data_IF_127663747305
#
_entry.id   IF_127663747305
#
_cell.length_a   1.000
_cell.length_b   1.000
_cell.length_c   1.000
_cell.angle_alpha   90.00
_cell.angle_beta   90.00
_cell.angle_gamma   90.00
#
_symmetry.space_group_name_H-M   'P 1'
#
loop_
_entity.id
_entity.type
_entity.pdbx_description
1 polymer ?
#
# COMPACT_ATOMS: atom_id res chain seq x y z
N UNK A 1 57.98 15.84 7.44
CA UNK A 1 56.34 16.00 7.62
C UNK A 1 55.70 15.28 6.50
N UNK A 2 55.75 14.38 5.98
CA UNK A 2 55.05 13.70 6.22
C UNK A 2 53.52 13.57 5.14
N UNK A 3 53.98 13.28 3.56
CA UNK A 3 53.64 11.81 3.55
C UNK A 3 51.77 11.37 4.05
N UNK A 4 50.95 10.89 3.15
CA UNK A 4 50.86 10.03 2.51
C UNK A 4 49.55 9.84 1.53
N UNK A 5 49.77 9.69 0.58
CA UNK A 5 48.66 8.70 -0.29
C UNK A 5 47.61 8.64 -0.49
N UNK A 6 47.22 9.67 -1.59
CA UNK A 6 46.05 9.64 -2.79
C UNK A 6 46.13 8.44 -3.33
N UNK A 7 45.72 6.62 -2.91
CA UNK A 7 45.24 5.97 -4.10
C UNK A 7 43.75 5.67 -3.83
N UNK A 8 43.55 5.98 -5.08
CA UNK A 8 42.09 6.07 -5.40
C UNK A 8 42.18 4.99 -6.00
N UNK A 9 42.03 3.96 -5.19
CA UNK A 9 41.07 2.62 -5.22
C UNK A 9 39.77 2.66 -6.34
N UNK A 10 40.30 1.95 -7.33
CA UNK A 10 39.42 1.47 -8.56
C UNK A 10 37.73 0.98 -7.85
N UNK A 11 36.88 1.53 -7.92
CA UNK A 11 35.50 0.77 -7.99
C UNK A 11 35.44 0.33 -9.35
N UNK A 12 35.58 -0.83 -9.38
CA UNK A 12 34.84 -1.89 -10.60
C UNK A 12 33.57 -0.84 -11.68
N UNK A 13 34.02 -0.69 -13.00
CA UNK A 13 32.89 -0.27 -14.12
C UNK A 13 31.38 -0.76 -13.87
N UNK A 14 31.46 -1.54 -13.28
CA UNK A 14 30.15 -2.56 -12.96
C UNK A 14 29.18 -2.18 -12.21
N UNK A 15 29.71 -1.46 -11.09
CA UNK A 15 29.18 -1.23 -9.65
C UNK A 15 28.19 0.02 -9.73
N UNK A 16 29.50 0.96 -10.51
CA UNK A 16 28.77 2.19 -10.75
C UNK A 16 27.86 2.29 -11.94
N UNK A 17 27.29 1.75 -13.03
CA UNK A 17 26.58 1.44 -13.89
C UNK A 17 25.42 0.86 -13.11
N UNK A 18 25.29 -0.18 -12.47
CA UNK A 18 23.71 -0.75 -11.67
C UNK A 18 23.73 -0.07 -10.64
N UNK A 19 24.33 0.39 -9.73
CA UNK A 19 23.52 1.76 -8.69
C UNK A 19 23.00 3.01 -9.44
N UNK A 20 23.85 3.52 -10.66
CA UNK A 20 23.32 4.40 -11.55
C UNK A 20 22.05 4.32 -12.03
N UNK A 21 21.47 2.59 -12.82
CA UNK A 21 19.93 1.99 -13.41
C UNK A 21 19.32 1.96 -12.36
N UNK A 22 19.84 1.16 -10.73
CA UNK A 22 18.95 1.26 -10.12
C UNK A 22 18.51 2.87 -9.28
N UNK A 23 19.21 3.52 -9.11
CA UNK A 23 19.12 5.03 -9.04
C UNK A 23 17.88 5.78 -10.17
N UNK A 24 18.59 5.94 -11.09
CA UNK A 24 17.20 5.94 -13.09
C UNK A 24 16.22 5.30 -12.78
N UNK A 25 15.94 3.82 -12.38
CA UNK A 25 15.20 2.94 -12.46
C UNK A 25 13.77 3.62 -11.15
N UNK A 26 14.65 4.03 -10.03
CA UNK A 26 13.37 4.45 -8.78
C UNK A 26 13.34 6.22 -9.51
N UNK A 27 14.13 6.76 -10.12
CA UNK A 27 13.73 7.64 -10.40
C UNK A 27 12.71 8.00 -11.38
N UNK A 28 12.66 6.92 -12.12
CA UNK A 28 12.16 6.32 -13.57
C UNK A 28 10.38 5.92 -12.91
N UNK A 29 10.56 5.19 -11.66
CA UNK A 29 9.00 4.48 -11.38
C UNK A 29 8.50 5.59 -10.20
N UNK A 30 9.16 6.81 -9.75
CA UNK A 30 9.10 8.05 -9.27
C UNK A 30 8.34 8.84 -10.15
N UNK A 31 8.85 8.97 -11.42
CA UNK A 31 8.16 9.84 -12.57
C UNK A 31 6.91 8.87 -12.90
N UNK A 32 7.16 8.16 -12.83
CA UNK A 32 5.69 7.13 -13.45
C UNK A 32 4.72 7.33 -12.65
N UNK A 33 5.00 7.79 -11.56
CA UNK A 33 3.69 7.83 -10.46
C UNK A 33 3.36 9.23 -10.73
N UNK A 34 4.05 10.12 -11.22
CA UNK A 34 3.34 11.04 -11.87
C UNK A 34 2.29 11.76 -12.33
N UNK A 35 1.60 11.77 -11.99
CA UNK A 35 0.14 12.47 -13.02
C UNK A 35 0.37 13.21 -15.04
N UNK A 36 1.38 13.85 -14.66
CA UNK A 36 1.66 14.58 -16.05
C UNK A 36 2.80 13.66 -16.87
N UNK A 37 3.30 12.90 -16.34
CA UNK A 37 4.01 12.00 -17.84
C UNK A 37 3.79 10.82 -18.53
N UNK A 38 2.34 10.63 -18.45
CA UNK A 38 1.43 9.52 -19.24
C UNK A 38 1.40 10.83 -20.15
N UNK A 39 0.59 11.55 -19.89
CA UNK A 39 -0.35 12.55 -20.99
C UNK A 39 0.87 12.77 -22.04
N UNK A 40 2.20 13.76 -21.46
CA UNK A 40 3.23 14.17 -22.04
C UNK A 40 3.94 13.08 -22.97
N UNK A 41 3.51 11.66 -22.38
CA UNK A 41 4.23 10.43 -23.42
C UNK A 41 3.47 10.37 -24.87
N UNK A 42 2.11 10.67 -24.43
CA UNK A 42 1.37 10.44 -25.42
C UNK A 42 1.24 11.82 -26.58
N UNK A 43 1.50 13.23 -26.06
CA UNK A 43 1.74 14.40 -26.83
C UNK A 43 3.10 14.21 -27.98
N UNK A 44 3.95 13.45 -26.82
CA UNK A 44 5.28 13.53 -28.18
C UNK A 44 5.07 12.52 -28.92
N UNK A 45 4.43 11.08 -28.58
CA UNK A 45 4.14 10.22 -29.71
C UNK A 45 3.15 10.81 -30.43
N UNK A 46 1.89 11.66 -30.75
CA UNK A 46 1.45 11.97 -31.21
C UNK A 46 1.99 12.92 -32.40
N UNK A 47 3.09 14.09 -31.69
CA UNK A 47 4.10 14.69 -32.77
C UNK A 47 4.64 13.72 -33.35
N UNK A 48 5.67 12.71 -33.01
CA UNK A 48 6.46 11.92 -33.80
C UNK A 48 5.62 11.41 -34.90
N UNK A 49 4.59 10.44 -34.55
CA UNK A 49 3.52 10.08 -35.82
C UNK A 49 3.20 11.14 -36.39
N UNK A 50 2.70 12.18 -36.46
CA UNK A 50 2.55 13.11 -37.43
C UNK A 50 3.53 13.29 -38.19
N UNK A 51 4.77 13.32 -37.31
CA UNK A 51 6.33 13.68 -38.16
C UNK A 51 6.62 12.49 -39.00
N UNK A 52 6.16 11.28 -38.61
CA UNK A 52 6.56 10.18 -39.65
C UNK A 52 5.32 10.14 -41.16
N UNK A 53 4.60 10.62 -40.58
CA UNK A 53 3.42 10.79 -41.07
C UNK A 53 3.12 11.96 -42.40
N UNK A 54 4.00 12.76 -42.36
CA UNK A 54 4.71 13.84 -43.24
C UNK A 54 5.70 12.96 -44.20
N UNK A 55 6.26 12.49 -43.81
CA UNK A 55 7.66 11.55 -44.19
C UNK A 55 7.26 10.44 -45.13
N UNK A 56 6.02 10.13 -44.65
CA UNK A 56 5.03 9.43 -45.77
C UNK A 56 4.34 9.92 -47.03
N UNK A 57 3.28 11.12 -46.59
CA UNK A 57 3.16 11.93 -47.90
C UNK A 57 4.25 12.26 -49.19
N UNK A 58 5.98 12.11 -48.72
CA UNK A 58 6.54 11.93 -49.92
C UNK A 58 6.70 10.64 -50.85
N UNK A 59 5.97 9.88 -50.23
CA UNK A 59 5.83 9.07 -51.16
C UNK A 59 4.42 8.58 -51.73
N UNK A 60 4.08 7.93 -52.81
CA UNK A 60 3.06 7.22 -53.34
C UNK A 60 2.13 6.61 -52.29
N UNK A 61 2.52 6.14 -51.37
CA UNK A 61 0.89 5.45 -50.65
C UNK A 61 0.06 6.43 -50.23
N UNK A 62 -0.31 7.72 -50.41
CA UNK A 62 -1.19 8.52 -50.49
C UNK A 62 -2.33 8.50 -51.12
N UNK A 63 -2.18 7.96 -52.45
CA UNK A 63 -3.16 7.60 -53.17
C UNK A 63 -4.33 6.70 -52.90
N UNK A 64 -3.70 5.37 -52.17
CA UNK A 64 -4.89 4.65 -51.49
C UNK A 64 -5.25 4.99 -50.71
N UNK A 65 -5.18 6.00 -49.60
CA UNK A 65 -6.09 6.60 -48.40
C UNK A 65 -7.23 7.76 -48.94
N UNK A 66 -8.53 7.35 -48.04
CA UNK A 66 -9.70 8.33 -48.11
C UNK A 66 -9.05 9.81 -48.20
N UNK A 67 -9.70 10.46 -48.92
CA UNK A 67 -9.88 11.78 -48.64
C UNK A 67 -10.57 12.53 -47.35
N UNK A 68 -10.13 13.38 -46.56
CA UNK A 68 -10.60 13.67 -45.64
C UNK A 68 -10.74 14.77 -45.25
N UNK A 69 -11.68 15.83 -45.34
CA UNK A 69 -11.86 17.29 -44.94
C UNK A 69 -11.19 18.04 -43.69
N UNK A 70 -9.88 18.77 -44.40
CA UNK A 70 -9.16 19.79 -43.22
C UNK A 70 -9.82 20.51 -41.76
N UNK A 71 -11.54 20.91 -42.57
CA UNK A 71 -12.47 21.78 -41.92
C UNK A 71 -12.48 20.43 -41.02
N UNK A 72 -13.25 19.53 -41.47
CA UNK A 72 -13.91 18.31 -39.72
C UNK A 72 -12.73 18.07 -39.29
N UNK A 73 -11.50 17.86 -39.56
CA UNK A 73 -10.42 17.41 -38.36
C UNK A 73 -10.20 18.48 -37.11
N UNK A 74 -10.62 19.67 -38.22
CA UNK A 74 -10.33 20.83 -37.22
C UNK A 74 -11.56 21.44 -36.32
N UNK A 75 -12.31 20.50 -36.71
CA UNK A 75 -13.50 21.10 -36.01
C UNK A 75 -13.45 19.87 -35.00
N UNK A 76 -13.32 18.56 -35.12
CA UNK A 76 -13.41 17.60 -34.27
C UNK A 76 -12.22 18.07 -32.87
N UNK A 77 -10.83 18.58 -33.46
CA UNK A 77 -9.87 19.18 -32.58
C UNK A 77 -10.21 19.93 -31.14
N UNK A 78 -11.11 21.38 -32.16
CA UNK A 78 -11.47 22.30 -31.62
C UNK A 78 -12.85 22.14 -30.56
N UNK A 79 -13.73 20.99 -30.70
CA UNK A 79 -14.22 20.42 -29.78
C UNK A 79 -13.97 19.70 -28.54
N UNK A 80 -12.63 18.94 -29.20
CA UNK A 80 -12.14 18.45 -28.07
C UNK A 80 -10.87 19.13 -27.16
N UNK A 81 -10.59 20.38 -27.27
CA UNK A 81 -9.57 21.18 -26.96
C UNK A 81 -10.71 22.22 -25.79
N UNK A 82 -11.97 22.58 -26.36
CA UNK A 82 -12.56 23.14 -25.79
C UNK A 82 -13.64 22.63 -24.35
N UNK A 83 -13.78 21.12 -24.57
CA UNK A 83 -14.94 20.21 -23.23
C UNK A 83 -13.52 19.23 -22.35
N UNK A 84 -12.57 19.04 -23.00
CA UNK A 84 -11.37 18.37 -21.84
C UNK A 84 -10.83 19.09 -21.55
N UNK A 85 -10.76 20.33 -21.04
CA UNK A 85 -10.35 21.08 -20.13
C UNK A 85 -11.50 21.60 -19.28
N UNK A 86 -12.50 21.43 -19.54
CA UNK A 86 -13.86 21.59 -18.51
C UNK A 86 -14.09 20.40 -17.72
N UNK A 87 -13.41 18.94 -18.64
CA UNK A 87 -13.71 17.31 -18.20
C UNK A 87 -12.87 17.27 -17.07
N UNK A 88 -11.45 18.01 -17.07
CA UNK A 88 -10.21 17.84 -16.40
C UNK A 88 -10.49 18.67 -15.31
N UNK A 89 -10.84 19.79 -15.18
CA UNK A 89 -11.40 21.06 -14.20
C UNK A 89 -12.40 20.23 -13.36
N UNK A 90 -13.48 20.05 -13.90
CA UNK A 90 -14.52 18.64 -12.89
C UNK A 90 -13.97 17.53 -12.64
N UNK A 91 -13.30 17.02 -13.20
CA UNK A 91 -12.62 15.34 -12.47
C UNK A 91 -12.04 16.11 -11.36
N UNK A 92 -10.95 16.70 -11.27
CA UNK A 92 -10.31 17.26 -10.67
C UNK A 92 -11.09 17.89 -8.84
N UNK A 93 -12.23 18.72 -9.37
CA UNK A 93 -13.09 19.24 -8.15
C UNK A 93 -14.01 17.85 -7.41
N UNK A 94 -14.05 16.93 -8.61
CA UNK A 94 -15.44 15.62 -7.59
C UNK A 94 -13.99 14.56 -7.18
N UNK A 95 -12.65 14.66 -7.45
CA UNK A 95 -11.58 14.19 -6.72
C UNK A 95 -11.90 14.92 -5.59
N UNK A 96 -11.55 15.92 -5.14
CA UNK A 96 -10.89 16.64 -4.22
C UNK A 96 -12.71 16.52 -3.24
N UNK A 97 -13.79 16.43 -3.67
CA UNK A 97 -14.70 16.17 -2.91
C UNK A 97 -14.91 14.85 -2.91
N UNK A 98 -14.36 13.74 -3.17
CA UNK A 98 -14.77 12.89 -3.18
C UNK A 98 -13.21 12.17 -1.72
N UNK A 99 -12.14 12.40 -1.57
CA UNK A 99 -11.31 12.17 -1.08
C UNK A 99 -11.15 13.23 0.44
N UNK A 100 -12.08 14.12 0.50
CA UNK A 100 -12.68 15.14 1.53
C UNK A 100 -14.00 14.05 2.27
N UNK A 101 -15.08 13.62 1.49
CA UNK A 101 -15.81 12.73 2.49
C UNK A 101 -15.16 11.49 2.96
N UNK A 102 -14.17 10.85 2.31
CA UNK A 102 -13.27 9.60 2.47
C UNK A 102 -12.39 10.30 3.72
N UNK A 103 -11.79 10.78 3.72
CA UNK A 103 -11.16 11.79 5.07
C UNK A 103 -12.40 11.77 6.56
N UNK A 104 -13.43 12.24 6.01
CA UNK A 104 -14.34 12.45 6.82
C UNK A 104 -15.28 11.42 7.47
N UNK A 105 -15.05 10.77 6.48
CA UNK A 105 -15.98 9.51 6.99
C UNK A 105 -15.34 7.88 7.44
N UNK A 106 -13.75 8.43 6.96
CA UNK A 106 -12.90 6.84 7.51
C UNK A 106 -11.71 7.89 8.42
N UNK A 107 -10.63 7.17 8.44
CA UNK A 107 -9.37 8.11 9.09
C UNK A 107 -8.42 8.21 8.17
N UNK A 108 -8.11 9.61 8.38
CA UNK A 108 -6.88 10.56 7.34
C UNK A 108 -5.84 9.80 7.35
N UNK A 109 -5.31 8.20 8.06
CA UNK A 109 -4.42 7.44 7.98
C UNK A 109 -4.40 6.20 6.75
N UNK A 110 -5.83 6.55 5.97
CA UNK A 110 -6.24 5.89 5.06
C UNK A 110 -6.09 6.85 3.88
N UNK A 111 -6.36 7.91 3.64
CA UNK A 111 -5.97 8.90 2.68
C UNK A 111 -4.93 8.53 1.81
N UNK A 112 -3.82 7.90 2.49
CA UNK A 112 -2.64 7.69 0.77
C UNK A 112 -2.97 6.60 0.20
N UNK A 113 -3.95 5.94 0.91
CA UNK A 113 -4.77 4.84 -0.17
C UNK A 113 -5.86 5.12 -1.46
N UNK A 114 -6.90 5.82 -0.80
CA UNK A 114 -7.46 6.56 -1.79
C UNK A 114 -6.99 7.81 -2.54
N UNK A 115 -5.95 8.45 -2.42
CA UNK A 115 -5.07 9.00 -3.41
C UNK A 115 -4.62 8.55 -4.16
N UNK A 116 -3.87 7.26 -3.76
CA UNK A 116 -3.07 6.16 -5.11
C UNK A 116 -3.95 5.68 -6.31
N UNK A 117 -5.25 5.86 -6.05
CA UNK A 117 -6.32 5.52 -7.19
C UNK A 117 -6.25 5.56 -8.38
N UNK A 118 -4.96 4.68 -9.15
CA UNK A 118 -4.82 4.81 -10.22
C UNK A 118 -6.09 5.20 -12.26
N UNK A 119 -7.24 4.84 -10.81
CA UNK A 119 -8.00 4.91 -12.47
C UNK A 119 -8.57 6.46 -12.26
N UNK A 120 -8.95 6.83 -11.21
CA UNK A 120 -8.77 8.02 -11.14
C UNK A 120 -8.00 9.25 -11.67
N UNK A 121 -6.71 9.35 -11.51
CA UNK A 121 -5.37 9.34 -11.82
C UNK A 121 -4.99 9.75 -13.16
N UNK A 122 -5.34 8.33 -13.71
CA UNK A 122 -5.78 7.72 -15.05
C UNK A 122 -6.41 8.83 -16.24
N UNK A 123 -7.76 8.68 -15.81
CA UNK A 123 -8.81 9.34 -16.33
C UNK A 123 -8.52 11.13 -16.59
N UNK A 124 -8.02 11.72 -15.50
CA UNK A 124 -7.58 13.21 -15.67
C UNK A 124 -6.17 12.95 -16.46
N UNK A 125 -5.29 12.53 -16.33
CA UNK A 125 -3.97 12.46 -17.60
C UNK A 125 -4.76 12.28 -18.81
N UNK A 126 -5.47 11.28 -19.13
CA UNK A 126 -6.20 11.25 -20.35
C UNK A 126 -7.19 12.69 -20.83
N UNK A 127 -7.72 13.11 -19.77
CA UNK A 127 -7.93 14.37 -20.33
C UNK A 127 -7.41 15.67 -20.50
N UNK A 128 -6.57 16.28 -19.43
CA UNK A 128 -5.52 16.93 -19.63
C UNK A 128 -4.68 16.32 -21.13
N UNK A 129 -4.03 15.26 -21.32
CA UNK A 129 -3.72 14.80 -22.22
C UNK A 129 -4.28 15.14 -23.88
N UNK A 130 -5.80 15.01 -23.95
CA UNK A 130 -5.93 14.94 -24.82
C UNK A 130 -6.45 16.64 -25.37
N UNK A 131 -6.71 17.24 -24.24
CA UNK A 131 -6.68 18.83 -24.53
C UNK A 131 -5.29 18.72 -24.90
N UNK A 132 -4.39 18.87 -24.73
CA UNK A 132 -2.59 19.24 -24.74
C UNK A 132 -2.68 18.62 -26.04
N UNK A 133 -2.70 17.45 -26.59
CA UNK A 133 -2.60 16.77 -27.85
C UNK A 133 -3.73 17.79 -28.79
N UNK A 134 -5.01 18.25 -28.53
CA UNK A 134 -5.85 18.70 -29.70
C UNK A 134 -5.10 20.32 -29.91
N UNK A 135 -4.47 21.07 -28.74
CA UNK A 135 -4.33 22.45 -28.84
C UNK A 135 -2.59 22.09 -30.33
N UNK A 136 -1.84 21.57 -29.70
CA UNK A 136 -0.90 21.23 -30.04
C UNK A 136 -1.24 20.50 -31.77
N UNK A 137 -2.14 19.81 -32.15
CA UNK A 137 -2.42 19.29 -33.31
C UNK A 137 -2.95 20.59 -34.25
N UNK A 138 -4.15 21.69 -33.79
CA UNK A 138 -4.69 22.79 -34.10
C UNK A 138 -4.31 23.93 -34.81
N UNK A 139 -2.39 23.76 -33.94
CA UNK A 139 -1.67 25.12 -34.34
C UNK A 139 -0.76 24.28 -35.07
N UNK A 140 -0.19 23.22 -35.13
CA UNK A 140 0.38 22.30 -36.35
C UNK A 140 -0.61 22.62 -37.70
N UNK A 141 -1.56 21.80 -37.60
CA UNK A 141 -3.23 22.11 -38.62
C UNK A 141 -3.12 23.86 -39.43
N UNK A 142 -3.08 24.97 -38.44
CA UNK A 142 -2.70 26.00 -38.95
C UNK A 142 -1.64 26.65 -39.15
N UNK A 143 -0.26 26.23 -39.03
CA UNK A 143 0.75 26.46 -39.46
C UNK A 143 1.09 25.33 -41.28
N UNK A 144 0.24 24.61 -41.52
CA UNK A 144 0.27 23.89 -42.65
C UNK A 144 1.26 23.12 -42.81
N UNK A 145 1.52 22.32 -41.66
CA UNK A 145 1.96 21.19 -41.56
C UNK A 145 1.41 20.09 -41.70
N UNK A 146 0.09 19.86 -41.68
CA UNK A 146 -0.94 18.89 -42.48
C UNK A 146 -1.56 19.39 -44.00
N UNK A 147 -0.85 19.27 -45.10
CA UNK A 147 -1.40 19.72 -46.25
C UNK A 147 -1.47 18.42 -47.03
N UNK A 148 -0.88 17.36 -46.77
CA UNK A 148 -0.41 16.01 -47.49
C UNK A 148 -2.22 14.86 -46.98
N UNK A 149 -2.61 14.51 -48.45
CA UNK A 149 -3.60 13.38 -47.47
C UNK A 149 -3.52 12.19 -46.93
N UNK A 150 -2.19 12.12 -46.95
CA UNK A 150 -1.88 10.81 -45.84
C UNK A 150 -1.34 11.33 -44.27
N UNK A 151 -0.99 12.68 -44.41
CA UNK A 151 -0.74 13.51 -42.69
C UNK A 151 -2.20 13.84 -42.31
N UNK A 152 -3.44 14.02 -43.23
CA UNK A 152 -4.75 13.89 -42.93
C UNK A 152 -5.09 13.37 -42.34
N UNK A 153 -5.00 12.58 -43.15
CA UNK A 153 -6.10 11.05 -42.98
C UNK A 153 -5.13 10.63 -41.47
N UNK A 154 -4.00 9.87 -41.37
CA UNK A 154 -3.15 9.74 -40.19
C UNK A 154 -4.12 10.67 -38.67
N UNK A 155 -3.77 12.44 -39.52
CA UNK A 155 -4.33 12.99 -38.29
C UNK A 155 -5.88 12.46 -37.77
N UNK A 156 -7.06 12.44 -39.07
CA UNK A 156 -7.80 12.38 -38.19
C UNK A 156 -8.03 10.78 -37.38
N UNK A 157 -7.86 9.78 -38.00
CA UNK A 157 -7.73 8.48 -37.63
C UNK A 157 -7.13 8.54 -36.27
N UNK A 158 -6.22 9.17 -36.45
CA UNK A 158 -5.91 9.41 -34.54
C UNK A 158 -6.21 10.47 -33.64
N UNK A 159 -7.09 11.24 -34.10
CA UNK A 159 -8.02 12.11 -33.63
C UNK A 159 -9.56 11.61 -33.00
N UNK A 160 -9.85 10.93 -34.04
CA UNK A 160 -10.97 9.78 -33.12
C UNK A 160 -10.81 8.80 -32.55
N UNK A 161 -9.15 8.44 -32.47
CA UNK A 161 -9.08 7.48 -31.50
C UNK A 161 -8.76 7.63 -30.41
N UNK A 162 -8.00 8.81 -30.13
CA UNK A 162 -7.69 9.70 -29.20
C UNK A 162 -9.38 10.22 -28.77
N UNK A 163 -10.07 10.54 -29.07
CA UNK A 163 -11.57 11.14 -28.71
C UNK A 163 -12.15 9.46 -28.23
N UNK A 164 -12.06 8.57 -28.97
CA UNK A 164 -12.72 7.34 -28.62
C UNK A 164 -12.22 6.93 -26.94
N UNK A 165 -10.97 7.06 -27.04
CA UNK A 165 -10.25 6.96 -25.59
C UNK A 165 -10.65 7.80 -24.58
N UNK A 166 -10.77 8.70 -25.05
CA UNK A 166 -11.67 9.80 -23.92
C UNK A 166 -13.05 9.43 -23.49
N UNK A 167 -13.68 9.21 -24.48
CA UNK A 167 -15.49 8.49 -24.08
C UNK A 167 -14.97 7.41 -23.14
N UNK A 168 -14.35 6.76 -23.41
CA UNK A 168 -14.24 4.71 -22.61
C UNK A 168 -13.92 5.39 -20.96
N UNK A 169 -12.46 6.21 -21.28
CA UNK A 169 -12.00 7.02 -19.83
C UNK A 169 -12.73 7.69 -19.45
N UNK A 170 -14.11 8.38 -19.93
CA UNK A 170 -15.11 9.03 -19.10
C UNK A 170 -15.89 7.71 -18.46
N UNK A 171 -16.81 7.08 -19.01
CA UNK A 171 -17.15 6.51 -18.20
C UNK A 171 -16.96 5.14 -17.58
N UNK A 172 -15.70 4.78 -17.43
CA UNK A 172 -15.10 4.10 -16.85
C UNK A 172 -14.85 4.90 -15.26
N UNK A 173 -14.06 6.45 -15.64
CA UNK A 173 -13.56 7.67 -14.45
C UNK A 173 -15.74 7.61 -13.57
N UNK A 174 -16.80 8.02 -14.31
CA UNK A 174 -17.97 8.43 -13.72
C UNK A 174 -17.98 7.10 -12.94
N UNK A 175 -18.07 6.11 -12.88
CA UNK A 175 -18.27 4.39 -12.43
C UNK A 175 -17.06 4.56 -10.98
N UNK A 176 -15.86 4.95 -11.40
CA UNK A 176 -15.03 5.17 -9.85
C UNK A 176 -15.07 6.26 -9.37
N UNK A 177 -15.27 7.44 -9.56
CA UNK A 177 -15.88 8.80 -9.02
C UNK A 177 -16.98 8.40 -7.92
N UNK A 178 -18.44 7.88 -8.35
CA UNK A 178 -19.11 7.37 -7.86
C UNK A 178 -19.21 6.04 -6.34
N UNK A 179 -17.79 5.68 -6.31
CA UNK A 179 -17.73 4.39 -5.52
C UNK A 179 -16.11 5.55 -4.49
N UNK A 180 -15.32 5.88 -4.88
CA UNK A 180 -14.56 7.21 -3.55
C UNK A 180 -14.44 7.17 -2.53
N UNK A 181 -15.83 7.96 -2.86
CA UNK A 181 -16.22 8.75 -1.64
C UNK A 181 -17.36 7.39 -0.53
N UNK A 182 -17.46 6.04 -1.01
CA UNK A 182 -17.93 5.81 -0.09
C UNK A 182 -17.18 4.87 1.17
N UNK A 183 -17.53 4.69 1.93
CA UNK A 183 -16.91 4.07 3.10
C UNK A 183 -16.36 2.61 2.61
N UNK A 184 -16.87 2.08 2.16
CA UNK A 184 -17.00 0.55 1.27
C UNK A 184 -15.35 0.61 0.79
N UNK A 185 -15.80 1.22 -0.20
CA UNK A 185 -14.06 1.22 -1.24
C UNK A 185 -13.18 1.30 -0.09
N UNK A 186 -13.23 2.98 0.62
CA UNK A 186 -12.02 2.92 1.82
C UNK A 186 -11.66 1.61 2.38
N UNK A 187 -12.62 1.21 2.89
CA UNK A 187 -12.22 -0.56 4.10
C UNK A 187 -12.08 -1.40 2.91
N UNK A 188 -12.52 -1.58 1.73
CA UNK A 188 -11.89 -2.77 1.13
C UNK A 188 -10.54 -2.45 0.59
N UNK A 189 -9.94 -1.30 0.26
CA UNK A 189 -8.39 -0.43 -0.11
C UNK A 189 -7.70 -0.98 0.96
N UNK A 190 -8.18 -0.49 1.97
CA UNK A 190 -7.12 -0.82 3.29
C UNK A 190 -7.49 -2.50 3.73
N UNK A 191 -8.10 -3.07 3.47
CA UNK A 191 -8.10 -4.50 3.08
C UNK A 191 -6.82 -4.82 2.46
N UNK A 192 -7.30 -4.64 1.46
CA UNK A 192 -6.23 -5.67 0.38
C UNK A 192 -4.81 -4.92 0.42
N UNK A 193 -4.50 -3.82 1.20
CA UNK A 193 -3.50 -3.62 1.72
C UNK A 193 -3.01 -4.06 2.88
N UNK A 194 -3.30 -4.35 3.76
CA UNK A 194 -3.46 -5.05 4.97
C UNK A 194 -3.14 -6.85 4.28
N UNK A 195 -3.98 -6.95 3.61
CA UNK A 195 -3.84 -8.51 2.90
C UNK A 195 -2.31 -8.75 2.40
N UNK A 196 -2.24 -7.90 1.52
CA UNK A 196 -0.74 -7.57 0.57
C UNK A 196 0.17 -8.08 2.07
N UNK A 197 0.45 -6.92 2.79
CA UNK A 197 1.48 -6.65 3.91
C UNK A 197 1.83 -8.31 4.91
N UNK A 198 0.18 -9.06 4.99
CA UNK A 198 0.34 -10.19 5.87
C UNK A 198 0.89 -11.11 4.80
N UNK A 199 0.68 -11.01 3.51
CA UNK A 199 1.04 -12.67 2.66
C UNK A 199 2.69 -12.54 2.37
N UNK A 200 3.09 -10.75 2.59
CA UNK A 200 4.69 -10.64 2.22
C UNK A 200 5.47 -10.98 3.66
N UNK A 201 5.02 -10.77 4.68
CA UNK A 201 5.09 -11.23 6.11
C UNK A 201 5.12 -12.55 6.24
N UNK A 202 3.82 -13.28 5.79
CA UNK A 202 3.82 -15.09 6.28
C UNK A 202 5.10 -15.45 5.18
N UNK A 203 5.15 -15.06 4.09
CA UNK A 203 6.36 -16.02 3.09
C UNK A 203 7.54 -15.93 3.62
N UNK A 204 7.97 -14.56 5.16
CA UNK A 204 8.84 -14.42 5.34
C UNK A 204 8.84 -13.96 6.53
N UNK A 205 8.59 -14.55 7.42
CA UNK A 205 7.88 -14.34 9.17
C UNK A 205 9.07 -13.39 9.66
N UNK A 206 10.37 -13.93 9.65
CA UNK A 206 11.00 -13.32 10.43
C UNK A 206 12.45 -12.38 9.43
N UNK A 207 11.44 -11.74 7.94
CA UNK A 207 11.80 -11.09 6.64
C UNK A 207 13.03 -11.91 5.91
N UNK A 208 12.88 -13.50 6.27
CA UNK A 208 14.04 -14.17 5.33
C UNK A 208 15.74 -14.18 6.41
N UNK A 209 15.40 -14.31 8.03
CA UNK A 209 16.34 -13.91 8.86
C UNK A 209 16.12 -15.59 10.20
N UNK A 210 16.69 -15.34 11.04
CA UNK A 210 16.76 -16.86 11.65
C UNK A 210 15.60 -16.29 12.85
N UNK A 211 15.34 -16.91 13.68
CA UNK A 211 14.65 -16.57 15.04
C UNK A 211 15.53 -15.23 15.95
N UNK A 212 15.16 -14.82 16.33
CA UNK A 212 15.37 -13.42 17.23
C UNK A 212 15.71 -14.55 18.75
N UNK A 213 17.16 -13.62 19.44
CA UNK A 213 17.81 -14.49 20.86
C UNK A 213 18.14 -13.54 21.46
N UNK A 214 18.03 -13.60 22.69
CA UNK A 214 18.71 -12.32 23.58
C UNK A 214 19.92 -12.18 23.17
N UNK A 215 20.28 -10.58 23.30
CA UNK A 215 21.44 -9.93 22.99
C UNK A 215 22.62 -10.66 23.91
N UNK A 216 24.03 -10.91 23.37
CA UNK A 216 24.49 -11.66 24.63
C UNK A 216 25.55 -10.25 25.27
N UNK A 217 26.54 -10.41 26.38
CA UNK A 217 26.91 -9.41 27.13
C UNK A 217 28.08 -8.91 26.25
N UNK A 218 28.07 -7.48 25.96
CA UNK A 218 28.81 -7.26 25.18
C UNK A 218 28.70 -6.71 23.76
N UNK A 219 27.17 -7.18 23.46
CA UNK A 219 26.71 -6.41 22.23
C UNK A 219 26.52 -5.16 22.05
N UNK A 220 26.63 -4.68 21.09
CA UNK A 220 26.72 -3.08 20.30
C UNK A 220 25.09 -2.76 20.64
N UNK A 221 24.40 -1.90 20.70
CA UNK A 221 23.35 -1.50 20.04
C UNK A 221 23.40 -0.18 19.22
N UNK A 222 22.71 -0.58 18.07
CA UNK A 222 22.23 0.43 16.77
C UNK A 222 21.40 1.33 16.98
N UNK A 223 21.37 2.31 17.06
CA UNK A 223 20.34 3.53 17.33
C UNK A 223 19.67 4.02 15.54
N UNK A 224 18.63 4.36 15.69
CA UNK A 224 18.01 5.02 14.04
C UNK A 224 19.06 6.61 14.13
N UNK A 225 18.93 6.47 13.19
CA UNK A 225 19.42 8.03 12.55
C UNK A 225 18.53 9.36 12.69
N UNK A 226 17.10 8.96 12.82
CA UNK A 226 16.03 10.21 12.79
C UNK A 226 15.34 9.46 13.99
N UNK A 227 14.26 10.43 14.21
CA UNK A 227 13.15 10.34 15.08
C UNK A 227 11.45 9.90 14.12
N UNK A 228 10.84 8.58 14.17
CA UNK A 228 10.30 8.25 13.49
C UNK A 228 9.74 7.02 13.60
N UNK A 229 9.04 5.78 12.71
CA UNK A 229 8.60 4.90 12.48
C UNK A 229 9.78 4.02 11.51
N UNK A 230 9.97 3.01 11.98
CA UNK A 230 10.50 2.05 11.13
C UNK A 230 9.66 1.71 9.68
N UNK A 231 9.99 1.95 8.64
CA UNK A 231 8.97 1.73 7.59
C UNK A 231 9.51 0.62 6.77
N UNK A 232 10.53 0.36 6.94
CA UNK A 232 11.46 -0.83 5.80
C UNK A 232 12.88 -1.22 6.61
N UNK A 233 13.18 -2.51 6.48
CA UNK A 233 14.10 -3.16 6.83
C UNK A 233 14.85 -3.66 5.29
N UNK A 234 16.18 -3.35 5.59
CA UNK A 234 17.03 -4.22 4.23
C UNK A 234 17.81 -5.14 4.46
N UNK A 235 16.73 -6.26 4.51
CA UNK A 235 17.50 -7.61 4.94
C UNK A 235 18.65 -8.22 4.68
N UNK A 236 18.74 -8.05 3.42
CA UNK A 236 19.62 -7.92 2.36
C UNK A 236 20.83 -7.35 2.66
N UNK A 237 21.05 -5.61 2.87
CA UNK A 237 21.82 -5.08 2.95
C UNK A 237 22.61 -5.75 4.47
N UNK A 238 21.80 -5.83 5.52
CA UNK A 238 21.93 -6.28 6.91
C UNK A 238 23.09 -8.15 6.81
N UNK A 239 22.96 -8.29 5.92
CA UNK A 239 23.33 -10.02 5.54
C UNK A 239 24.76 -9.66 5.28
N UNK A 240 24.87 -8.92 3.92
CA UNK A 240 25.69 -8.35 3.03
C UNK A 240 27.05 -7.70 4.61
N UNK A 241 26.53 -6.87 4.84
CA UNK A 241 27.21 -6.25 6.32
C UNK A 241 27.94 -7.51 7.47
N UNK A 242 27.38 -8.04 8.03
CA UNK A 242 27.23 -9.03 8.69
C UNK A 242 28.32 -9.81 8.36
N UNK A 243 28.36 -10.50 6.98
CA UNK A 243 28.98 -11.17 6.10
C UNK A 243 30.38 -10.75 6.15
N UNK A 244 30.58 -9.49 5.66
CA UNK A 244 31.68 -8.80 5.77
C UNK A 244 32.86 -8.11 6.77
N UNK A 245 31.85 -7.99 7.95
CA UNK A 245 32.46 -7.84 8.95
C UNK A 245 32.85 -8.62 10.11
N UNK A 246 32.25 -10.01 10.24
CA UNK A 246 31.65 -11.20 11.02
C UNK A 246 31.14 -10.79 12.03
N UNK A 247 29.72 -10.44 11.85
CA UNK A 247 28.86 -10.08 12.96
C UNK A 247 27.49 -11.11 13.10
N UNK A 248 26.88 -10.51 13.62
CA UNK A 248 25.26 -11.02 13.60
C UNK A 248 24.54 -9.63 14.41
N UNK A 249 23.85 -9.63 13.34
CA UNK A 249 22.42 -8.37 13.71
C UNK A 249 21.38 -8.99 14.38
N UNK A 250 20.97 -8.37 15.55
CA UNK A 250 19.64 -8.67 15.89
C UNK A 250 18.57 -7.87 15.69
N UNK A 251 17.71 -8.08 14.97
CA UNK A 251 16.95 -6.42 14.85
C UNK A 251 15.90 -6.58 16.04
N UNK A 252 15.92 -5.45 16.37
CA UNK A 252 14.42 -5.03 17.55
C UNK A 252 13.39 -3.91 17.33
N UNK A 253 13.53 -3.67 16.63
CA UNK A 253 12.94 -2.65 15.63
C UNK A 253 11.86 -3.20 14.69
N UNK A 254 10.72 -3.84 14.35
CA UNK A 254 10.05 -4.16 13.45
C UNK A 254 9.64 -2.82 12.36
N UNK A 255 9.04 -3.51 11.03
CA UNK A 255 8.05 -2.13 10.71
C UNK A 255 7.18 -1.95 11.31
N UNK A 256 6.75 -0.31 11.70
CA UNK A 256 5.87 -0.01 12.65
C UNK A 256 6.48 0.53 13.68
N UNK A 257 7.09 0.03 14.06
CA UNK A 257 7.60 0.73 15.26
C UNK A 257 8.31 2.47 15.24
N UNK A 258 8.16 2.80 16.68
CA UNK A 258 8.97 3.97 16.85
C UNK A 258 9.91 3.81 17.20
N UNK A 259 10.58 4.65 16.21
CA UNK A 259 12.19 4.90 16.87
C UNK A 259 12.48 6.45 17.43
N UNK A 260 12.88 6.07 18.42
CA UNK A 260 13.91 7.74 19.16
C UNK A 260 14.77 7.19 19.91
N UNK A 261 15.58 8.43 20.50
CA UNK A 261 17.15 8.21 20.96
C UNK A 261 17.24 7.04 22.25
N UNK A 262 17.88 6.53 22.15
CA UNK A 262 18.13 5.91 23.38
C UNK A 262 17.21 4.21 23.44
N UNK A 263 16.97 3.96 21.69
CA UNK A 263 15.35 2.89 21.80
C UNK A 263 16.94 2.24 20.49
N UNK A 264 17.51 1.01 20.77
CA UNK A 264 18.09 0.48 19.86
C UNK A 264 17.03 0.04 18.61
N UNK A 265 17.18 -0.10 17.31
CA UNK A 265 17.07 -0.47 16.06
C UNK A 265 17.48 -1.92 16.12
N UNK A 266 18.35 -2.32 16.09
CA UNK A 266 19.15 -3.89 16.24
C UNK A 266 20.50 -3.91 17.21
N UNK A 267 20.71 -4.73 17.51
CA UNK A 267 21.69 -4.89 18.15
C UNK A 267 22.67 -5.67 17.23
N UNK A 268 24.13 -5.64 17.61
CA UNK A 268 25.49 -5.97 16.86
C UNK A 268 26.16 -6.94 17.91
N UNK A 269 26.45 -8.44 17.45
CA UNK A 269 27.09 -9.34 17.98
C UNK A 269 28.28 -9.83 17.06
N UNK A 270 29.62 -9.48 17.50
CA UNK A 270 30.95 -9.59 16.80
C UNK A 270 31.64 -11.05 17.07
N UNK A 271 31.70 -11.86 15.99
CA UNK A 271 31.95 -13.14 16.02
C UNK A 271 33.78 -13.21 16.79
N UNK A 272 34.44 -11.85 16.61
CA UNK A 272 35.57 -11.91 16.41
C UNK A 272 36.27 -11.24 17.61
N UNK A 273 35.55 -10.99 18.86
CA UNK A 273 35.89 -9.93 20.12
C UNK A 273 36.54 -8.81 19.41
N UNK A 274 36.53 -8.34 18.36
CA UNK A 274 37.35 -7.42 18.30
C UNK A 274 35.70 -5.89 18.73
N UNK A 275 36.08 -4.63 18.80
CA UNK A 275 35.24 -3.41 18.94
C UNK A 275 34.76 -3.06 17.33
N UNK A 276 33.24 -3.45 17.47
CA UNK A 276 32.13 -2.72 16.27
C UNK A 276 32.76 -1.11 15.82
N UNK A 277 33.49 -1.12 14.95
CA UNK A 277 33.56 0.34 13.97
C UNK A 277 32.39 1.17 14.20
N UNK A 278 32.75 2.45 14.48
CA UNK A 278 31.63 3.33 14.11
C UNK A 278 31.12 3.47 12.66
N UNK A 279 31.56 3.04 11.32
CA UNK A 279 31.57 2.60 9.97
C UNK A 279 30.25 1.55 10.24
N UNK A 280 30.81 0.53 11.03
CA UNK A 280 29.76 -0.56 10.67
C UNK A 280 28.28 -0.45 11.09
N UNK A 281 28.92 0.21 12.58
CA UNK A 281 27.10 0.79 13.08
C UNK A 281 26.47 1.83 12.38
N UNK A 282 27.19 2.16 11.47
CA UNK A 282 26.35 3.75 10.47
C UNK A 282 25.93 2.42 9.61
N UNK A 283 26.16 1.63 8.85
CA UNK A 283 26.12 0.97 8.37
C UNK A 283 24.32 -0.06 7.95
N UNK A 284 24.49 -0.78 9.55
CA UNK A 284 23.46 -1.58 10.19
C UNK A 284 22.52 -0.02 10.21
N UNK A 285 22.55 0.99 10.85
CA UNK A 285 21.36 1.88 10.68
C UNK A 285 20.92 2.45 9.55
N UNK A 286 21.67 2.12 8.59
CA UNK A 286 21.53 2.77 7.26
C UNK A 286 20.36 2.11 6.25
N UNK A 287 20.30 0.77 6.88
CA UNK A 287 19.22 -0.56 6.39
C UNK A 287 18.09 -0.47 7.03
N UNK A 288 17.74 0.65 8.22
CA UNK A 288 16.71 0.85 8.37
C UNK A 288 16.50 2.38 7.77
N UNK A 289 15.02 2.11 7.08
CA UNK A 289 14.51 3.33 6.21
C UNK A 289 13.51 4.16 7.33
N UNK A 290 13.11 5.05 8.13
CA UNK A 290 12.98 5.29 9.00
C UNK A 290 11.86 6.75 8.26
N UNK A 291 10.87 7.21 9.10
CA UNK A 291 9.60 8.33 8.30
C UNK A 291 9.01 8.65 8.95
N UNK A 292 8.24 9.61 9.09
CA UNK A 292 7.20 10.26 10.29
C UNK A 292 6.38 9.80 10.20
N UNK A 293 5.48 8.73 9.42
CA UNK A 293 4.44 8.16 9.90
C UNK A 293 4.62 6.73 9.20
N UNK A 294 3.53 5.89 9.88
CA UNK A 294 3.54 3.94 9.26
C UNK A 294 3.03 4.19 7.71
N UNK A 295 3.60 2.96 7.17
CA UNK A 295 3.36 2.66 5.89
C UNK A 295 3.12 1.20 5.47
N UNK A 296 1.96 1.30 4.86
CA UNK A 296 1.17 -0.02 4.59
C UNK A 296 1.91 -1.57 3.95
N UNK A 297 3.44 -1.40 3.50
CA UNK A 297 3.68 -2.26 2.29
C UNK A 297 4.72 -3.49 3.22
N UNK A 298 5.28 -3.20 4.84
CA UNK A 298 5.65 -4.30 5.31
C UNK A 298 5.73 -4.35 6.84
N UNK A 299 4.52 -3.57 7.07
CA UNK A 299 3.34 -3.77 7.90
C UNK A 299 1.92 -4.03 8.12
N UNK A 300 2.34 -5.06 8.53
CA UNK A 300 0.60 -5.81 8.97
C UNK A 300 -0.64 -5.17 9.47
N UNK A 301 0.23 -5.18 10.68
CA UNK A 301 -0.53 -4.54 11.79
C UNK A 301 -1.22 -3.19 12.00
N UNK A 302 -0.42 -2.01 10.78
CA UNK A 302 -1.23 -0.97 10.38
C UNK A 302 -2.38 -1.17 9.83
N UNK A 303 -2.46 -1.88 8.63
CA UNK A 303 -3.94 -2.16 7.89
C UNK A 303 -4.75 -2.40 9.47
N UNK A 304 -5.01 -3.26 10.11
CA UNK A 304 -5.59 -3.75 11.29
C UNK A 304 -5.97 -2.34 12.22
N UNK A 305 -4.69 -1.67 12.44
CA UNK A 305 -5.15 -0.58 13.25
C UNK A 305 -5.96 0.52 12.55
N UNK A 306 -5.65 0.51 11.61
CA UNK A 306 -6.62 1.51 10.25
C UNK A 306 -7.92 1.32 10.47
N UNK A 307 -8.47 0.20 10.28
CA UNK A 307 -9.76 -0.55 10.19
C UNK A 307 -10.22 -0.40 11.19
N UNK A 308 -9.67 -0.69 12.62
CA UNK A 308 -10.33 -0.94 13.75
C UNK A 308 -10.74 0.86 14.59
N UNK A 309 -9.48 1.98 13.80
CA UNK A 309 -10.16 3.69 13.86
C UNK A 309 -11.63 3.54 13.08
N UNK A 310 -11.57 3.35 12.02
CA UNK A 310 -12.67 3.54 11.10
C UNK A 310 -13.67 2.78 12.00
N UNK A 311 -14.24 1.44 12.19
CA UNK A 311 -15.26 1.11 13.40
C UNK A 311 -15.10 1.95 14.40
N UNK A 312 -14.23 2.74 15.27
CA UNK A 312 -14.00 3.07 16.33
C UNK A 312 -15.02 4.58 16.28
N UNK A 313 -14.51 5.25 14.91
CA UNK A 313 -15.21 6.16 14.54
C UNK A 313 -16.87 6.27 13.89
N UNK A 314 -16.96 5.06 13.10
CA UNK A 314 -18.66 4.49 12.66
C UNK A 314 -19.48 4.54 14.56
N UNK A 315 -18.59 4.08 15.50
CA UNK A 315 -19.30 3.91 16.86
C UNK A 315 -19.43 5.06 17.54
N UNK A 316 -18.61 5.89 16.84
CA UNK A 316 -18.90 7.55 17.90
C UNK A 316 -20.15 8.00 18.05
N UNK A 317 -20.05 8.81 18.80
CA UNK A 317 -21.75 9.36 18.98
C UNK A 317 -21.94 10.62 17.70
N UNK A 318 -21.30 10.88 17.27
CA UNK A 318 -21.41 11.72 16.14
C UNK A 318 -22.07 11.01 14.88
N UNK A 319 -21.42 9.52 14.70
CA UNK A 319 -21.65 8.61 13.37
C UNK A 319 -22.75 7.90 13.56
N UNK A 320 -22.59 7.12 14.66
CA UNK A 320 -23.37 5.89 15.28
C UNK A 320 -24.01 4.98 14.20
N UNK A 321 -23.06 4.59 13.71
CA UNK A 321 -23.34 3.78 12.26
C UNK A 321 -22.40 2.13 13.36
N UNK A 322 -22.74 1.10 13.48
CA UNK A 322 -22.88 0.01 14.19
C UNK A 322 -22.68 -0.95 12.96
N UNK A 323 -23.39 -0.71 11.95
CA UNK A 323 -23.27 -1.74 10.31
C UNK A 323 -21.89 -1.52 9.99
N UNK A 324 -21.51 -0.36 9.96
CA UNK A 324 -19.55 -0.32 9.79
C UNK A 324 -19.06 -1.19 10.50
N UNK A 325 -18.79 -0.83 12.00
CA UNK A 325 -18.17 -1.37 12.77
C UNK A 325 -18.23 -2.65 12.45
N UNK A 326 -19.13 -3.37 12.23
CA UNK A 326 -19.57 -4.95 11.63
C UNK A 326 -18.93 -5.46 10.78
N UNK A 327 -18.89 -4.87 9.57
CA UNK A 327 -18.25 -5.01 8.29
C UNK A 327 -16.70 -4.81 8.06
N UNK A 328 -16.09 -4.07 9.23
CA UNK A 328 -14.79 -4.08 9.72
C UNK A 328 -14.29 -5.11 10.58
N UNK A 329 -15.29 -5.72 11.77
CA UNK A 329 -14.74 -6.86 12.37
C UNK A 329 -14.91 -8.33 11.04
N UNK A 330 -16.32 -7.99 10.14
CA UNK A 330 -15.53 -8.93 9.72
C UNK A 330 -14.42 -9.31 8.65
N UNK A 331 -14.16 -7.99 8.34
CA UNK A 331 -13.09 -7.90 7.17
C UNK A 331 -11.79 -7.52 8.63
N UNK A 332 -11.40 -8.09 9.44
CA UNK A 332 -10.67 -8.35 10.43
C UNK A 332 -10.46 -9.79 10.15
N UNK A 333 -11.99 -10.60 10.59
CA UNK A 333 -12.11 -12.10 10.39
C UNK A 333 -10.87 -12.71 8.96
N UNK A 334 -11.66 -11.81 7.91
CA UNK A 334 -11.19 -12.12 6.48
C UNK A 334 -9.36 -12.07 6.70
N UNK A 335 -9.11 -11.07 6.88
CA UNK A 335 -7.46 -10.76 7.40
C UNK A 335 -7.13 -11.71 8.11
N UNK A 336 -7.38 -12.27 9.56
CA UNK A 336 -6.60 -13.25 10.17
C UNK A 336 -7.29 -14.50 9.22
N UNK A 337 -7.84 -14.98 8.84
CA UNK A 337 -8.10 -16.02 7.61
C UNK A 337 -7.23 -16.80 6.92
N UNK A 338 -6.62 -15.37 6.48
CA UNK A 338 -5.72 -14.86 5.24
C UNK A 338 -4.41 -15.38 5.68
N UNK A 339 -4.46 -15.06 7.08
CA UNK A 339 -3.19 -15.37 7.98
C UNK A 339 -2.73 -16.63 8.35
N UNK A 340 -4.06 -17.06 8.28
CA UNK A 340 -3.87 -19.01 8.46
C UNK A 340 -3.89 -19.63 7.42
N UNK A 341 -4.86 -19.49 6.09
CA UNK A 341 -4.80 -20.35 5.05
C UNK A 341 -3.74 -20.46 4.09
N UNK A 342 -2.97 -19.49 4.07
CA UNK A 342 -1.64 -19.85 2.97
C UNK A 342 -0.67 -20.81 4.23
N UNK A 343 -1.17 -21.45 4.96
CA UNK A 343 -0.26 -22.18 6.51
C UNK A 343 -0.12 -23.46 5.74
N UNK A 344 -1.35 -24.31 5.58
CA UNK A 344 -1.26 -25.59 5.27
C UNK A 344 -0.47 -25.85 4.21
N UNK A 345 -0.18 -25.15 3.50
CA UNK A 345 0.78 -25.86 2.08
C UNK A 345 2.49 -25.93 2.72
N UNK A 346 2.66 -24.59 3.52
CA UNK A 346 3.94 -24.96 4.53
C UNK A 346 4.44 -25.07 5.78
N UNK A 347 3.28 -25.88 6.65
CA UNK A 347 3.74 -26.28 7.43
C UNK A 347 4.35 -27.33 7.73
N UNK A 348 4.89 -28.13 6.81
CA UNK A 348 5.85 -29.20 6.98
C UNK A 348 7.53 -28.68 6.46
N UNK A 349 7.53 -27.59 6.01
CA UNK A 349 8.70 -26.99 5.63
C UNK A 349 9.20 -25.69 6.68
N UNK A 350 10.16 -26.01 7.87
CA UNK A 350 11.09 -24.90 8.02
C UNK A 350 11.47 -23.41 7.21
N UNK A 351 11.16 -22.73 7.02
CA UNK A 351 10.65 -21.83 6.14
C UNK A 351 12.46 -21.24 5.65
N UNK A 352 12.81 -20.99 4.76
CA UNK A 352 14.20 -21.26 4.02
C UNK A 352 15.01 -20.20 4.84
N UNK A 353 16.03 -19.99 5.50
CA UNK A 353 16.61 -19.06 5.99
C UNK A 353 17.61 -18.75 4.94
N UNK A 354 17.31 -17.31 4.52
CA UNK A 354 17.99 -16.75 3.44
C UNK A 354 19.03 -15.90 4.15
N UNK A 355 18.82 -15.14 5.37
CA UNK A 355 19.98 -14.71 6.12
C UNK A 355 20.04 -14.69 7.28
N UNK A 356 20.75 -16.04 7.67
CA UNK A 356 21.89 -16.37 8.54
C UNK A 356 22.18 -16.13 9.86
N UNK A 357 22.52 -14.88 9.41
CA UNK A 357 23.51 -13.44 10.61
C UNK A 357 22.77 -12.48 10.86
N UNK A 358 21.16 -12.74 10.18
CA UNK A 358 20.34 -11.60 10.63
C UNK A 358 19.22 -12.07 11.55
N UNK A 359 19.01 -11.65 12.62
CA UNK A 359 17.76 -12.43 13.72
C UNK A 359 17.00 -11.38 14.05
N UNK A 360 15.72 -11.89 13.38
CA UNK A 360 14.64 -11.26 13.37
C UNK A 360 13.70 -11.44 14.19
N UNK A 361 12.52 -11.32 14.99
CA UNK A 361 11.79 -11.54 16.11
C UNK A 361 10.21 -11.52 15.11
N UNK A 362 9.18 -12.56 15.69
CA UNK A 362 8.22 -12.44 14.71
C UNK A 362 7.25 -11.80 15.52
N UNK A 363 6.03 -11.70 14.69
CA UNK A 363 5.22 -10.75 15.09
C UNK A 363 4.33 -11.05 16.18
N UNK A 364 4.07 -10.77 17.43
CA UNK A 364 3.49 -10.98 18.70
C UNK A 364 1.42 -11.52 17.71
N UNK A 365 0.70 -12.34 18.25
CA UNK A 365 -0.45 -12.44 17.72
C UNK A 365 -1.01 -11.60 18.67
N UNK A 366 -0.94 -11.74 19.90
CA UNK A 366 -1.16 -10.78 21.10
C UNK A 366 -1.94 -9.07 20.65
N UNK A 367 -0.41 -8.76 20.38
CA UNK A 367 -0.68 -7.23 20.19
C UNK A 367 -1.40 -7.00 18.78
N UNK A 368 -1.40 -8.32 17.53
CA UNK A 368 -2.31 -8.21 16.53
C UNK A 368 -3.52 -8.32 16.83
N UNK A 369 -4.38 -8.97 17.51
CA UNK A 369 -5.70 -8.79 18.17
C UNK A 369 -5.79 -7.56 19.26
N UNK A 370 -5.12 -7.25 20.06
CA UNK A 370 -5.06 -5.71 20.23
C UNK A 370 -5.82 -4.55 19.47
N UNK A 371 -4.61 -4.60 18.27
CA UNK A 371 -4.76 -3.64 17.24
C UNK A 371 -5.88 -3.99 16.39
N UNK A 372 -6.23 -4.73 16.35
CA UNK A 372 -7.58 -5.36 15.46
C UNK A 372 -8.73 -4.95 16.29
N UNK A 373 -9.20 -5.34 17.31
CA UNK A 373 -10.54 -5.72 17.56
C UNK A 373 -10.11 -4.24 18.90
N UNK A 374 -9.11 -4.06 19.87
CA UNK A 374 -9.70 -3.63 21.31
C UNK A 374 -9.95 -2.15 21.26
N UNK A 375 -9.92 -1.54 20.21
CA UNK A 375 -11.09 0.17 19.87
C UNK A 375 -12.35 -0.18 19.55
N UNK A 376 -12.22 -1.41 18.45
CA UNK A 376 -14.01 -1.97 18.61
C UNK A 376 -15.02 -2.43 19.53
N UNK A 377 -13.76 -3.18 20.78
CA UNK A 377 -14.60 -3.27 21.75
C UNK A 377 -14.86 -2.47 23.22
N UNK A 378 -14.00 -1.30 23.11
CA UNK A 378 -14.25 -0.10 23.91
C UNK A 378 -15.29 0.48 23.59
N UNK A 379 -15.28 0.65 22.11
CA UNK A 379 -16.40 2.11 21.84
C UNK A 379 -17.44 1.43 21.66
N UNK A 380 -17.94 -0.24 21.35
CA UNK A 380 -19.03 -0.77 21.24
C UNK A 380 -19.44 -1.38 21.82
N UNK A 381 -19.08 -1.36 23.34
CA UNK A 381 -19.65 -2.13 24.28
C UNK A 381 -20.36 -1.88 24.80
N UNK A 382 -21.78 -0.71 24.79
CA UNK A 382 -23.09 -0.59 25.27
C UNK A 382 -24.05 -0.95 23.84
N UNK A 383 -23.40 -1.45 22.59
CA UNK A 383 -24.13 -1.71 21.63
C UNK A 383 -24.41 -3.52 21.46
N UNK A 384 -25.15 -4.19 21.45
CA UNK A 384 -25.66 -5.44 21.83
C UNK A 384 -24.94 -5.82 20.85
N UNK A 385 -25.75 -5.65 19.52
CA UNK A 385 -25.39 -6.22 17.67
C UNK A 385 -23.79 -6.18 17.48
N UNK A 386 -22.97 -5.27 17.70
CA UNK A 386 -21.33 -4.95 17.59
C UNK A 386 -20.92 -6.10 18.76
N UNK A 387 -21.09 -6.16 20.06
CA UNK A 387 -20.84 -6.86 20.84
C UNK A 387 -20.34 -8.36 20.47
N UNK A 388 -21.89 -8.87 20.13
CA UNK A 388 -22.18 -10.18 19.84
C UNK A 388 -21.54 -11.14 18.45
N UNK A 389 -21.51 -9.45 17.58
CA UNK A 389 -21.07 -10.04 16.53
C UNK A 389 -19.38 -10.15 16.59
N UNK A 390 -18.90 -9.57 17.15
CA UNK A 390 -17.25 -9.19 18.07
C UNK A 390 -17.08 -10.39 18.23
N UNK A 391 -17.93 -11.09 19.13
CA UNK A 391 -17.68 -12.81 20.08
C UNK A 391 -17.94 -13.20 19.34
N UNK A 392 -18.81 -13.64 18.15
CA UNK A 392 -19.05 -14.83 17.02
C UNK A 392 -18.04 -14.87 16.15
N UNK A 393 -17.07 -13.63 15.59
CA UNK A 393 -16.12 -13.58 15.19
C UNK A 393 -14.95 -14.23 15.34
N UNK A 394 -14.53 -13.93 17.43
CA UNK A 394 -13.55 -14.14 17.87
C UNK A 394 -13.34 -15.99 17.78
N UNK A 395 -15.00 -16.42 18.09
CA UNK A 395 -15.18 -17.58 18.31
C UNK A 395 -14.90 -18.28 17.22
N UNK A 396 -15.18 -17.90 16.02
CA UNK A 396 -14.77 -18.27 14.37
C UNK A 396 -13.15 -18.52 14.43
N UNK A 397 -12.27 -17.31 14.67
CA UNK A 397 -11.10 -17.51 15.28
C UNK A 397 -10.35 -18.68 16.02
N UNK A 398 -11.68 -18.98 16.68
CA UNK A 398 -10.58 -20.51 17.60
C UNK A 398 -10.69 -22.12 16.72
N UNK A 399 -11.59 -21.53 16.40
CA UNK A 399 -11.93 -22.97 15.33
C UNK A 399 -11.17 -22.87 13.96
N UNK A 400 -9.85 -22.18 14.10
CA UNK A 400 -8.72 -22.46 13.05
C UNK A 400 -7.68 -23.34 13.49
N UNK A 401 -7.17 -23.86 14.04
CA UNK A 401 -6.45 -24.51 14.87
C UNK A 401 -5.08 -24.10 14.99
N UNK A 402 -5.07 -22.64 14.63
CA UNK A 402 -3.68 -22.39 15.30
C UNK A 402 -3.92 -22.01 16.69
N UNK A 403 -2.65 -22.29 17.61
CA UNK A 403 -2.86 -22.56 19.26
C UNK A 403 -2.44 -20.53 19.24
N UNK A 404 -1.56 -20.05 18.84
CA UNK A 404 -1.48 -18.71 18.96
C UNK A 404 -2.48 -18.07 18.52
N UNK A 405 -3.45 -18.00 17.47
CA UNK A 405 -4.51 -17.15 17.09
C UNK A 405 -5.58 -17.90 18.08
N UNK A 406 -6.04 -18.75 18.40
CA UNK A 406 -7.12 -19.56 19.52
C UNK A 406 -6.63 -18.32 20.81
N UNK A 407 -5.43 -18.83 21.47
CA UNK A 407 -4.99 -18.15 22.65
C UNK A 407 -5.43 -16.81 22.95
N UNK A 408 -5.04 -15.63 21.63
CA UNK A 408 -5.55 -14.30 21.34
C UNK A 408 -6.82 -14.21 21.28
N UNK A 409 -7.78 -15.38 20.59
CA UNK A 409 -9.36 -15.08 20.61
C UNK A 409 -9.77 -15.10 21.52
N UNK A 410 -9.38 -15.44 22.36
CA UNK A 410 -9.97 -16.68 23.95
C UNK A 410 -9.82 -14.96 24.45
N UNK A 411 -8.51 -14.78 25.00
CA UNK A 411 -8.22 -13.52 25.46
C UNK A 411 -8.44 -12.06 24.97
N UNK A 412 -9.31 -11.81 24.27
CA UNK A 412 -9.53 -10.86 23.55
C UNK A 412 -11.29 -10.77 23.99
N UNK A 413 -12.08 -11.89 23.79
CA UNK A 413 -13.41 -12.48 24.19
C UNK A 413 -13.57 -12.19 25.43
N UNK A 414 -12.53 -12.59 26.62
CA UNK A 414 -13.15 -12.41 27.72
C UNK A 414 -12.63 -10.63 28.23
N UNK A 415 -11.93 -10.06 27.35
CA UNK A 415 -12.17 -8.39 27.69
C UNK A 415 -13.19 -7.94 26.54
N UNK A 416 -13.67 -8.33 25.80
CA UNK A 416 -15.19 -8.13 25.07
C UNK A 416 -16.29 -8.02 26.15
N UNK A 417 -16.09 -9.43 27.00
CA UNK A 417 -17.42 -9.23 27.95
C UNK A 417 -17.37 -9.15 28.69
N UNK A 418 -16.50 -8.55 29.53
CA UNK A 418 -15.92 -7.74 30.50
C UNK A 418 -16.37 -6.35 30.51
N UNK A 419 -16.15 -6.04 29.17
CA UNK A 419 -16.60 -4.26 28.54
C UNK A 419 -18.25 -4.43 28.24
N UNK A 420 -18.86 -5.50 27.57
CA UNK A 420 -19.99 -5.84 27.92
C UNK A 420 -20.83 -5.70 29.19
N UNK A 421 -20.32 -6.70 29.83
CA UNK A 421 -21.34 -6.48 31.31
C UNK A 421 -21.02 -5.29 32.30
N UNK A 422 -20.22 -4.06 31.67
CA UNK A 422 -20.18 -3.10 32.24
C UNK A 422 -20.61 -1.77 31.23
N UNK A 423 -21.06 -2.28 30.17
CA UNK A 423 -21.90 -1.13 29.82
C UNK A 423 -22.99 -1.24 29.33
N UNK A 424 -23.74 -2.82 29.06
CA UNK A 424 -24.79 -3.19 28.80
C UNK A 424 -25.84 -2.93 29.99
N UNK A 425 -26.76 -2.20 30.39
CA UNK A 425 -27.62 -1.80 31.23
C UNK A 425 -29.02 -3.00 31.42
N UNK A 426 -29.28 -3.27 29.91
CA UNK A 426 -30.48 -4.54 29.98
C UNK A 426 -30.14 -5.62 30.17
N UNK A 427 -30.73 -6.34 31.10
CA UNK A 427 -30.55 -7.72 31.26
C UNK A 427 -30.63 -8.91 30.30
N UNK A 428 -31.55 -8.35 29.37
CA UNK A 428 -31.62 -9.17 28.11
C UNK A 428 -30.47 -9.17 27.26
N UNK A 429 -29.74 -8.03 26.96
CA UNK A 429 -28.64 -7.68 25.89
C UNK A 429 -27.72 -8.52 26.15
N UNK A 430 -27.28 -8.24 28.02
CA UNK A 430 -26.35 -9.44 28.70
C UNK A 430 -26.37 -10.22 28.30
N UNK A 431 -27.67 -10.77 28.63
CA UNK A 431 -27.96 -12.48 28.57
C UNK A 431 -27.08 -13.24 27.09
N UNK A 432 -27.58 -12.53 25.97
CA UNK A 432 -27.65 -12.34 24.64
C UNK A 432 -25.97 -12.78 24.32
N UNK A 433 -25.35 -11.70 25.15
CA UNK A 433 -23.78 -11.39 25.47
C UNK A 433 -23.01 -12.76 25.66
N UNK A 434 -23.52 -12.56 27.19
CA UNK A 434 -22.94 -14.67 27.59
C UNK A 434 -23.53 -15.17 26.75
N UNK A 435 -24.39 -15.81 26.01
CA UNK A 435 -24.39 -16.60 25.48
C UNK A 435 -23.46 -16.96 23.79
N UNK A 436 -23.24 -15.54 23.29
CA UNK A 436 -22.35 -15.69 22.29
C UNK A 436 -20.46 -15.81 23.22
N UNK A 437 -20.74 -15.37 24.10
CA UNK A 437 -19.17 -15.58 25.19
C UNK A 437 -19.02 -17.32 25.68
N UNK A 438 -20.01 -17.97 25.20
CA UNK A 438 -20.23 -19.39 26.12
C UNK A 438 -19.27 -20.37 25.57
N UNK A 439 -18.04 -20.41 24.21
CA UNK A 439 -16.81 -20.82 23.65
C UNK A 439 -15.87 -20.55 24.59
N UNK A 440 -15.78 -19.42 25.16
CA UNK A 440 -14.51 -19.41 26.03
C UNK A 440 -14.01 -20.31 27.49
N UNK A 441 -15.60 -21.04 27.69
CA UNK A 441 -15.51 -22.07 28.88
C UNK A 441 -15.63 -23.73 27.97
N UNK A 442 -15.42 -23.64 26.61
CA UNK A 442 -15.04 -24.75 26.45
C UNK A 442 -14.39 -25.67 26.41
N UNK A 443 -13.77 -26.77 26.21
CA UNK A 443 -12.53 -27.65 26.11
C UNK A 443 -12.25 -27.73 24.62
N UNK A 444 -11.01 -27.32 24.42
CA UNK A 444 -10.15 -27.77 23.08
C UNK A 444 -10.80 -28.66 21.97
N UNK A 445 -11.30 -30.17 22.27
CA UNK A 445 -11.68 -31.01 21.75
C UNK A 445 -13.52 -31.33 21.16
N UNK A 446 -13.92 -30.00 21.58
CA UNK A 446 -15.14 -29.59 21.29
C UNK A 446 -15.72 -29.12 19.88
N UNK A 447 -16.38 -30.35 19.01
CA UNK A 447 -16.16 -29.31 17.82
C UNK A 447 -17.48 -28.59 17.82
N UNK A 448 -17.52 -27.19 17.56
CA UNK A 448 -18.84 -26.57 17.81
C UNK A 448 -19.55 -26.42 17.07
N UNK A 449 -20.84 -27.26 17.22
CA UNK A 449 -22.14 -27.09 16.96
C UNK A 449 -22.45 -25.87 17.14
N UNK A 450 -22.78 -25.26 15.76
CA UNK A 450 -23.83 -24.25 15.36
C UNK A 450 -23.44 -23.57 14.43
N UNK A 451 -24.07 -23.55 13.41
CA UNK A 451 -24.70 -22.28 12.22
C UNK A 451 -25.96 -22.46 12.08
N UNK A 452 -26.38 -21.32 13.07
CA UNK A 452 -27.53 -20.74 12.49
C UNK A 452 -27.59 -19.04 13.20
#
# INVERSE_FOLDING_TARGET
MTAAILVKRGAKPKESIDSMWDQLSFVIKRLHERLWIKPLGICVLSIIAVYLASLLDMTDLGRFLPEFSKESTEALLKIMASSMLVMATFSVGSMVSAYTSASSSATPRSFPLIIADDVSQNALSVFIGAFIYSVVAIVALMNGHFEGKASLFVLFVLTTTVFAIVILSFIWWVDSIARLGRLGYTIDKVEAAAKAAIQKRKSSPRLGGIAVFDPPKGSQPVYGDSIGYVQRINTVALQEQADQSQLKVLVTALPGTFCMPGRPVAWIVSDTSESVSSEELNAVSAAFVIGDARVFDEDPRFGLIVLSEIASRALSPAVNDPGTAIDVTHTQLRLFLAWHECGEEQQDKDPEVQFDRVAVPELSMADMFDDAFAAIARDGAGTVEVIVRLLKVLQSLTTTGNPSIRAAAVAQAEIVLARAEKALTLPHDLATAQKAAAFIAAPESAPSAVLA
#
